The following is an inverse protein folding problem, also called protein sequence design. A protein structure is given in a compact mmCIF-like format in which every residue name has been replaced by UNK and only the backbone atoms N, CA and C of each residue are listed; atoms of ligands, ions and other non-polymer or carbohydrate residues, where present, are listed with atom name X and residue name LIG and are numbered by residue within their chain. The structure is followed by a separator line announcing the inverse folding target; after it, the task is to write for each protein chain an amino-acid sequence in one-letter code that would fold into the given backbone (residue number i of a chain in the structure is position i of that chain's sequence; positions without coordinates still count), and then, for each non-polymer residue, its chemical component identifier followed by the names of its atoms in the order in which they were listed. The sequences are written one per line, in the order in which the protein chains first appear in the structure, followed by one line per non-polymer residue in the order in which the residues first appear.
data_IF_964174733334
#
_entry.id   IF_964174733334
#
_cell.length_a   1.000
_cell.length_b   1.000
_cell.length_c   1.000
_cell.angle_alpha   90.00
_cell.angle_beta   90.00
_cell.angle_gamma   90.00
#
_symmetry.space_group_name_H-M   'P 1'
#
loop_
_entity.id
_entity.type
_entity.pdbx_description
1 polymer ?
#
# COMPACT_ATOMS: atom_id res chain seq x y z
N UNK A 1 33.44 5.10 31.27
CA UNK A 1 33.11 4.08 29.97
C UNK A 1 31.72 4.49 29.98
N UNK A 2 31.31 5.65 28.73
CA UNK A 2 30.30 6.29 28.53
C UNK A 2 29.27 4.71 27.18
N UNK A 3 28.55 4.03 28.26
CA UNK A 3 27.18 3.67 27.08
C UNK A 3 26.47 4.74 26.54
N UNK A 4 26.95 4.46 25.61
CA UNK A 4 25.62 4.98 24.09
C UNK A 4 24.81 4.35 23.94
N UNK A 5 23.25 4.43 24.63
CA UNK A 5 22.39 3.73 23.78
C UNK A 5 21.93 3.88 22.55
N UNK A 6 22.48 3.02 21.64
CA UNK A 6 22.22 2.74 20.78
C UNK A 6 20.60 2.95 20.17
N UNK A 7 20.70 4.21 19.32
CA UNK A 7 19.60 4.51 19.20
C UNK A 7 18.75 3.65 18.47
N UNK A 8 17.64 2.73 18.67
CA UNK A 8 17.10 1.86 17.76
C UNK A 8 16.85 2.67 16.55
N UNK A 9 17.36 2.27 15.55
CA UNK A 9 16.97 3.24 14.48
C UNK A 9 15.46 2.50 13.70
N UNK A 10 14.85 3.67 13.98
CA UNK A 10 13.66 3.31 13.73
C UNK A 10 12.95 2.11 12.97
N UNK A 11 12.46 1.68 12.67
CA UNK A 11 11.73 0.61 12.09
C UNK A 11 11.42 1.10 10.63
N UNK A 12 12.88 0.86 10.00
CA UNK A 12 13.04 0.73 8.71
C UNK A 12 11.87 0.07 7.91
N UNK A 13 10.84 0.96 7.72
CA UNK A 13 9.90 0.61 6.67
C UNK A 13 9.94 0.45 5.79
N UNK A 14 10.24 -0.99 5.48
CA UNK A 14 10.58 -1.85 4.12
C UNK A 14 10.39 -0.83 3.18
N UNK A 15 10.72 -0.75 2.08
CA UNK A 15 10.74 0.37 1.25
C UNK A 15 9.53 -0.14 0.23
N UNK A 16 8.33 0.66 0.87
CA UNK A 16 7.30 0.09 -0.52
C UNK A 16 7.32 0.66 -1.63
N UNK A 17 7.43 -0.69 -2.25
CA UNK A 17 7.93 -0.96 -3.45
C UNK A 17 6.65 -1.04 -4.71
N UNK A 18 6.19 0.61 -5.22
CA UNK A 18 4.97 0.49 -5.82
C UNK A 18 5.56 0.11 -7.71
N UNK A 19 4.24 -0.27 -7.93
CA UNK A 19 4.20 -1.16 -9.09
C UNK A 19 4.53 -0.12 -10.26
N UNK A 20 5.40 0.10 -11.15
CA UNK A 20 5.47 0.80 -12.74
C UNK A 20 4.66 0.27 -13.82
N UNK A 21 4.32 -0.79 -13.48
CA UNK A 21 3.55 -1.43 -14.38
C UNK A 21 1.89 -1.23 -14.40
N UNK A 22 1.67 -1.25 -13.13
CA UNK A 22 0.01 -1.25 -13.05
C UNK A 22 -0.08 -0.47 -11.98
N UNK A 23 -1.04 0.71 -11.66
CA UNK A 23 -1.92 1.60 -10.93
C UNK A 23 -3.23 1.34 -10.55
N UNK A 24 -3.53 1.94 -9.35
CA UNK A 24 -4.86 1.63 -8.95
C UNK A 24 -5.93 2.77 -9.72
N UNK A 25 -6.78 1.86 -10.09
CA UNK A 25 -7.96 2.66 -11.36
C UNK A 25 -9.16 3.06 -10.09
N UNK A 26 -9.63 2.54 -9.26
CA UNK A 26 -10.42 2.42 -8.15
C UNK A 26 -10.37 1.36 -7.18
N UNK A 27 -11.25 1.61 -5.86
CA UNK A 27 -11.40 0.83 -4.79
C UNK A 27 -13.20 0.70 -4.76
N UNK A 28 -13.36 -1.05 -4.54
CA UNK A 28 -14.92 -1.49 -4.17
C UNK A 28 -14.26 -1.39 -2.64
N UNK A 29 -15.41 -1.06 -1.79
CA UNK A 29 -15.78 -1.86 -0.58
C UNK A 29 -17.14 -2.63 -0.30
N UNK A 30 -17.17 -3.94 -0.05
CA UNK A 30 -18.25 -4.67 0.46
C UNK A 30 -18.20 -5.40 1.74
N UNK A 31 -18.98 -5.38 2.59
CA UNK A 31 -19.18 -6.29 3.90
C UNK A 31 -18.24 -6.10 4.40
N UNK A 32 -17.23 -5.12 4.32
CA UNK A 32 -15.94 -5.57 5.47
C UNK A 32 -14.55 -5.67 4.44
N UNK A 33 -15.03 -5.95 3.05
CA UNK A 33 -13.86 -6.41 2.34
C UNK A 33 -13.81 -5.70 1.42
N UNK A 34 -12.23 -5.29 1.04
CA UNK A 34 -12.31 -4.26 -0.02
C UNK A 34 -11.35 -4.97 -1.23
N UNK A 35 -11.86 -4.30 -2.25
CA UNK A 35 -11.14 -4.60 -3.41
C UNK A 35 -10.61 -3.79 -4.04
N UNK A 36 -9.35 -3.70 -5.38
CA UNK A 36 -8.97 -2.45 -6.02
C UNK A 36 -8.79 -3.49 -7.42
N UNK A 37 -9.20 -2.06 -8.25
CA UNK A 37 -9.41 -2.21 -9.50
C UNK A 37 -8.24 -1.73 -10.23
N UNK A 38 -7.26 -2.32 -10.68
CA UNK A 38 -6.37 -2.27 -11.46
C UNK A 38 -5.91 -1.31 -13.10
N UNK A 39 -5.48 -1.01 -13.61
CA UNK A 39 -5.23 -0.18 -14.60
C UNK A 39 -5.17 -1.16 -15.86
N UNK A 40 -5.04 -2.29 -15.55
CA UNK A 40 -5.05 -3.15 -16.19
C UNK A 40 -6.26 -4.12 -16.52
N UNK A 41 -6.94 -3.51 -15.22
CA UNK A 41 -8.64 -3.80 -15.67
C UNK A 41 -8.78 -5.33 -14.60
N UNK A 42 -7.64 -5.68 -13.77
CA UNK A 42 -7.87 -6.76 -12.82
C UNK A 42 -8.02 -6.15 -11.69
N UNK A 43 -9.76 -7.29 -10.99
CA UNK A 43 -9.86 -7.00 -9.66
C UNK A 43 -8.90 -7.91 -9.01
N UNK A 44 -8.72 -6.94 -7.71
CA UNK A 44 -7.69 -8.15 -6.67
C UNK A 44 -8.45 -7.55 -5.45
N UNK A 45 -8.35 -8.70 -4.29
CA UNK A 45 -8.19 -8.26 -2.72
C UNK A 45 -6.59 -7.95 -2.35
N UNK A 46 -6.49 -6.69 -2.00
CA UNK A 46 -5.33 -6.04 -1.49
C UNK A 46 -5.23 -7.16 -0.04
N UNK A 47 -3.45 -7.50 0.13
CA UNK A 47 -3.65 -7.61 1.37
C UNK A 47 -3.37 -6.80 2.74
N UNK A 48 -2.94 -5.51 2.28
CA UNK A 48 -3.28 -4.49 3.20
C UNK A 48 -4.08 -3.26 2.12
N UNK A 49 -4.80 -2.44 2.59
CA UNK A 49 -5.26 -1.13 2.22
C UNK A 49 -5.42 0.45 3.02
N UNK A 50 -5.16 1.29 2.33
CA UNK A 50 -4.75 2.03 3.20
C UNK A 50 -5.78 3.54 2.44
N UNK A 51 -6.30 4.21 2.84
CA UNK A 51 -7.39 5.33 2.19
C UNK A 51 -6.80 6.52 2.56
N UNK A 52 -6.62 7.16 1.76
CA UNK A 52 -6.33 9.11 2.57
C UNK A 52 -6.78 10.40 1.42
N UNK A 53 -7.09 11.34 2.37
CA UNK A 53 -7.02 12.31 1.37
C UNK A 53 -6.87 12.47 -0.12
N UNK A 54 -5.45 12.31 -0.15
CA UNK A 54 -4.81 12.17 -1.45
C UNK A 54 -5.28 10.97 -2.46
N UNK A 55 -5.77 9.98 -2.09
CA UNK A 55 -6.04 8.87 -2.68
C UNK A 55 -5.77 7.77 -1.60
N UNK A 56 -5.39 6.19 -2.44
CA UNK A 56 -5.36 5.39 -1.76
C UNK A 56 -4.11 4.36 -2.08
N UNK A 57 -3.72 3.45 -1.21
CA UNK A 57 -2.35 3.12 -1.59
C UNK A 57 -2.72 1.48 -1.37
N UNK A 58 -2.68 0.06 -1.90
CA UNK A 58 -2.72 -1.16 -1.42
C UNK A 58 -1.88 -1.58 -1.79
N UNK A 59 -1.55 -2.85 -0.99
CA UNK A 59 -0.39 -4.09 -0.78
C UNK A 59 -1.62 -5.23 -1.81
N UNK A 60 -0.59 -5.32 -3.14
CA UNK A 60 -1.49 -6.29 -4.13
C UNK A 60 -0.90 -7.52 -4.17
N UNK A 61 0.71 -7.47 -3.36
CA UNK A 61 1.47 -8.78 -3.64
C UNK A 61 2.20 -8.28 -2.12
N UNK A 62 3.38 -9.13 -1.66
CA UNK A 62 4.21 -9.17 -0.26
C UNK A 62 5.05 -7.94 -0.50
N UNK A 63 4.77 -6.74 -0.11
CA UNK A 63 6.04 -5.61 -0.26
C UNK A 63 5.86 -5.25 -2.27
N UNK A 64 4.66 -5.22 -2.53
CA UNK A 64 4.36 -4.62 -4.01
C UNK A 64 3.09 -3.88 -3.68
N UNK A 65 3.01 -2.59 -3.84
CA UNK A 65 2.04 -1.93 -3.43
C UNK A 65 1.55 -0.93 -5.25
N UNK A 66 0.28 -0.77 -5.47
CA UNK A 66 -0.28 -0.05 -5.65
C UNK A 66 -0.92 1.46 -5.49
N UNK A 67 -0.78 3.04 -5.69
CA UNK A 67 -1.40 3.83 -5.61
C UNK A 67 -2.77 4.31 -6.76
N UNK A 68 -3.67 4.67 -6.22
CA UNK A 68 -4.73 5.33 -7.07
C UNK A 68 -5.60 6.72 -6.39
N UNK A 69 -5.63 7.58 -7.66
CA UNK A 69 -6.08 8.72 -7.00
C UNK A 69 -7.80 8.83 -5.96
N UNK A 70 -7.80 9.91 -6.02
CA UNK A 70 -9.21 10.06 -4.69
C UNK A 70 -10.21 9.93 -5.55
N UNK A 71 -11.16 9.33 -5.65
CA UNK A 71 -12.43 8.80 -6.10
C UNK A 71 -13.13 9.93 -5.89
#
# INVERSE_FOLDING_TARGET
MFFTPSAAVADAAKPVKFSETVTGKGFLTNSGSVSVVLSDGRVISPLRFKSGASGWEAEIETGLWVRGGAQ
#
